data_IF_741855911586
#
_entry.id   IF_741855911586
#
_cell.length_a   1.000
_cell.length_b   1.000
_cell.length_c   1.000
_cell.angle_alpha   90.00
_cell.angle_beta   90.00
_cell.angle_gamma   90.00
#
_symmetry.space_group_name_H-M   'P 1'
#
loop_
_entity.id
_entity.type
_entity.pdbx_description
1 polymer ?
#
# COMPACT_ATOMS: atom_id res chain seq x y z
N UNK A 1 18.36 -0.49 7.82
CA UNK A 1 18.17 -0.37 6.54
C UNK A 1 16.75 -0.32 7.07
N UNK A 2 15.46 0.23 6.79
CA UNK A 2 13.99 0.00 7.37
C UNK A 2 13.68 -0.90 6.43
N UNK A 3 12.36 -1.79 6.99
CA UNK A 3 12.08 -2.16 6.19
C UNK A 3 10.62 -2.05 5.40
N UNK A 4 10.34 -2.39 3.93
CA UNK A 4 9.47 -1.51 3.41
C UNK A 4 8.28 -2.24 3.37
N UNK A 5 7.00 -1.74 4.23
CA UNK A 5 5.58 -2.89 4.40
C UNK A 5 4.95 -1.59 3.35
N UNK A 6 4.18 -2.52 2.56
CA UNK A 6 2.98 -2.51 1.23
C UNK A 6 1.80 -2.66 1.95
N UNK A 7 1.05 -1.78 1.52
CA UNK A 7 -0.77 -2.16 1.86
C UNK A 7 -0.68 -3.43 0.99
N UNK A 8 -1.04 -4.99 1.70
CA UNK A 8 -2.24 -5.71 0.97
C UNK A 8 -3.70 -6.27 1.03
N UNK A 9 -3.69 -5.44 1.81
CA UNK A 9 -5.42 -5.18 2.57
C UNK A 9 -5.82 -4.39 3.86
N UNK A 10 -6.95 -4.08 3.61
CA UNK A 10 -7.76 -2.98 4.86
C UNK A 10 -9.25 -3.20 5.24
N UNK A 11 -8.71 -3.70 6.59
CA UNK A 11 -10.01 -4.05 7.13
C UNK A 11 -10.51 -3.45 8.51
N UNK A 12 -12.25 -3.40 8.53
CA UNK A 12 -12.80 -2.94 9.72
C UNK A 12 -12.59 -3.84 10.75
N UNK A 13 -12.27 -3.78 11.98
CA UNK A 13 -12.71 -4.40 13.08
C UNK A 13 -14.22 -5.45 13.08
N UNK A 14 -14.15 -6.64 13.20
CA UNK A 14 -15.30 -6.99 14.06
C UNK A 14 -16.74 -6.45 14.65
N UNK A 15 -17.73 -6.15 13.91
CA UNK A 15 -18.69 -4.95 14.76
C UNK A 15 -18.39 -3.86 14.28
N UNK A 16 -17.72 -3.25 13.61
CA UNK A 16 -17.60 -1.62 12.73
C UNK A 16 -18.16 -1.83 11.98
N UNK A 17 -19.07 -0.86 11.54
CA UNK A 17 -19.96 -0.82 10.17
C UNK A 17 -19.42 0.42 9.50
N UNK A 18 -19.42 0.30 8.06
CA UNK A 18 -18.33 1.35 7.11
C UNK A 18 -19.40 2.54 7.16
N UNK A 19 -20.97 2.73 7.63
CA UNK A 19 -21.55 3.65 7.45
C UNK A 19 -21.18 4.44 8.95
N UNK A 20 -20.77 3.62 9.79
CA UNK A 20 -20.51 4.09 11.37
C UNK A 20 -18.94 5.06 11.33
N UNK A 21 -18.56 4.92 10.23
CA UNK A 21 -17.00 5.28 9.90
C UNK A 21 -17.13 7.13 9.61
N UNK A 22 -16.13 7.87 10.64
CA UNK A 22 -16.47 9.58 10.35
C UNK A 22 -15.71 9.70 9.20
N UNK A 23 -16.16 10.64 8.38
CA UNK A 23 -16.19 10.66 6.85
C UNK A 23 -14.63 10.84 6.37
N UNK A 24 -14.08 11.97 6.82
CA UNK A 24 -12.37 11.60 7.05
C UNK A 24 -11.55 10.35 7.01
N UNK A 25 -12.26 9.21 7.69
CA UNK A 25 -11.71 7.72 7.57
C UNK A 25 -12.46 7.24 6.58
N UNK A 26 -13.71 7.68 6.47
CA UNK A 26 -13.94 7.03 4.87
C UNK A 26 -13.26 7.51 3.58
N UNK A 27 -12.73 8.57 3.38
CA UNK A 27 -12.15 9.09 2.36
C UNK A 27 -10.76 9.26 2.74
N UNK A 28 -9.92 8.22 3.67
CA UNK A 28 -8.96 8.24 3.69
C UNK A 28 -8.74 6.71 3.33
N UNK A 29 -9.62 5.73 3.38
CA UNK A 29 -10.15 4.13 2.69
C UNK A 29 -9.65 4.00 1.16
N UNK A 30 -10.66 5.16 0.92
CA UNK A 30 -11.07 5.36 -1.02
C UNK A 30 -9.86 5.93 -1.26
N UNK A 31 -8.65 6.42 -0.38
CA UNK A 31 -7.47 6.79 -1.07
C UNK A 31 -6.33 6.06 -0.67
N UNK A 32 -6.71 4.67 -0.25
CA UNK A 32 -5.78 3.78 -0.18
C UNK A 32 -5.90 2.69 -1.62
N UNK A 33 -4.62 2.21 -2.01
CA UNK A 33 -4.57 0.94 -2.68
C UNK A 33 -3.54 -0.31 -2.29
N UNK A 34 -3.80 -1.23 -3.22
CA UNK A 34 -3.14 -2.18 -2.79
C UNK A 34 -1.77 -2.10 -3.28
N UNK A 35 -0.72 -2.16 -2.70
CA UNK A 35 0.74 -2.01 -3.00
C UNK A 35 1.24 -0.62 -2.31
N UNK A 36 0.56 0.21 -1.89
CA UNK A 36 0.88 1.81 -1.26
C UNK A 36 1.39 1.25 0.18
N UNK A 37 3.15 2.08 -0.06
CA UNK A 37 3.57 2.35 1.03
C UNK A 37 2.80 2.69 2.59
N UNK A 38 3.83 2.08 3.89
CA UNK A 38 3.35 3.05 5.13
C UNK A 38 2.93 4.26 5.10
N UNK A 39 4.50 4.77 4.60
CA UNK A 39 5.40 5.83 4.40
C UNK A 39 3.94 7.07 3.37
N UNK A 40 3.50 6.58 2.38
CA UNK A 40 2.36 6.95 1.29
C UNK A 40 1.13 6.74 2.48
N UNK A 41 0.64 5.84 2.92
CA UNK A 41 -0.64 6.20 4.14
C UNK A 41 -0.40 7.16 5.04
N UNK A 42 0.81 7.43 5.41
CA UNK A 42 1.07 8.30 6.68
C UNK A 42 0.65 9.35 6.46
N UNK A 43 1.26 9.57 5.08
CA UNK A 43 1.17 11.06 4.48
C UNK A 43 -0.12 11.70 4.05
N UNK A 44 -1.03 10.39 3.28
CA UNK A 44 -2.91 10.77 2.97
C UNK A 44 -3.36 10.84 4.23
N UNK A 45 -3.02 10.63 5.03
CA UNK A 45 -3.75 10.39 6.79
C UNK A 45 -3.72 12.35 7.29
N UNK A 46 -2.35 12.44 7.01
CA UNK A 46 -1.91 13.69 7.37
C UNK A 46 -2.56 14.81 6.54
N UNK A 47 -2.83 14.79 5.70
CA UNK A 47 -4.01 15.46 4.59
C UNK A 47 -4.79 15.70 4.50
N UNK A 48 -5.51 14.64 5.51
CA UNK A 48 -7.19 14.49 5.82
C UNK A 48 -7.16 15.15 7.54
N UNK A 49 -5.98 15.42 7.82
CA UNK A 49 -6.02 16.07 9.06
C UNK A 49 -5.99 14.46 10.38
N UNK A 50 -5.59 13.27 9.56
CA UNK A 50 -5.58 12.14 10.58
C UNK A 50 -4.26 12.03 10.94
N UNK A 51 -4.22 11.77 12.11
CA UNK A 51 -2.39 11.17 12.53
C UNK A 51 -2.89 9.88 13.00
N UNK A 52 -2.03 9.17 12.17
CA UNK A 52 -1.83 7.85 12.02
C UNK A 52 -0.82 7.16 12.37
N UNK A 53 -1.01 6.07 13.70
CA UNK A 53 -0.59 5.03 13.75
C UNK A 53 -0.33 3.50 13.35
N UNK A 54 0.81 2.95 13.78
CA UNK A 54 0.99 1.47 12.92
C UNK A 54 1.19 0.58 14.26
N UNK A 55 0.51 -0.85 14.57
CA UNK A 55 1.34 -1.27 15.75
C UNK A 55 0.81 -2.83 14.92
N UNK A 56 1.74 -3.65 15.48
CA UNK A 56 2.16 -5.00 14.55
C UNK A 56 1.17 -5.94 16.23
N UNK A 57 0.34 -6.55 15.27
CA UNK A 57 -0.23 -7.64 16.19
C UNK A 57 0.26 -8.59 16.82
N UNK A 58 0.92 -9.14 15.31
CA UNK A 58 2.51 -9.94 16.06
C UNK A 58 3.31 -9.74 15.28
N UNK A 59 5.00 -10.10 15.95
CA UNK A 59 5.52 -10.68 15.05
C UNK A 59 5.70 -11.03 13.52
N UNK A 60 6.05 -9.86 12.41
CA UNK A 60 6.03 -10.08 10.89
C UNK A 60 7.64 -10.42 10.06
N UNK A 61 7.87 -11.86 9.97
CA UNK A 61 8.68 -12.20 9.57
C UNK A 61 9.10 -11.27 8.22
N UNK A 62 10.32 -11.03 7.91
CA UNK A 62 10.52 -10.55 6.59
C UNK A 62 10.06 -11.50 5.06
N UNK A 63 9.17 -10.89 4.48
CA UNK A 63 8.50 -11.68 3.27
C UNK A 63 7.48 -12.19 3.44
N UNK A 64 6.80 -11.77 4.59
CA UNK A 64 5.26 -12.39 5.14
C UNK A 64 4.25 -11.08 5.04
N UNK A 65 3.24 -11.54 5.11
CA UNK A 65 2.24 -10.50 5.30
C UNK A 65 1.97 -10.41 6.56
N UNK A 66 1.56 -9.74 7.65
CA UNK A 66 1.34 -9.22 9.09
C UNK A 66 0.24 -8.52 9.02
N UNK A 67 -0.65 -8.80 10.12
CA UNK A 67 -1.38 -7.73 10.81
C UNK A 67 -1.37 -6.76 11.17
N UNK A 68 -1.55 -5.60 10.85
CA UNK A 68 -1.25 -3.95 11.59
C UNK A 68 -2.09 -3.70 12.08
N UNK A 69 -2.50 -3.06 13.43
CA UNK A 69 -3.56 -2.29 14.08
C UNK A 69 -3.10 -1.03 13.36
N UNK A 70 -3.86 -0.09 13.16
CA UNK A 70 -3.88 1.22 12.19
C UNK A 70 -4.89 2.19 13.21
N UNK A 71 -4.20 3.23 13.72
CA UNK A 71 -4.80 3.77 15.03
C UNK A 71 -4.43 5.29 14.21
N UNK A 72 -6.27 5.96 14.26
CA UNK A 72 -6.40 7.14 13.59
C UNK A 72 -6.72 7.76 14.60
N UNK A 73 -6.16 9.03 15.05
CA UNK A 73 -6.75 10.03 15.84
C UNK A 73 -7.32 11.56 14.76
N UNK A 74 -7.83 12.08 15.04
CA UNK A 74 -8.00 13.92 14.32
C UNK A 74 -8.75 14.79 15.35
N UNK A 75 -8.17 14.36 17.16
CA UNK A 75 -7.75 15.07 17.57
C UNK A 75 -9.29 15.05 18.59
N UNK A 76 -10.23 14.21 18.17
CA UNK A 76 -11.36 14.17 18.81
C UNK A 76 -11.98 12.70 19.09
N UNK A 77 -11.45 12.05 17.68
CA UNK A 77 -12.01 10.91 17.62
C UNK A 77 -10.89 9.79 17.95
N UNK A 78 -11.42 8.78 18.53
CA UNK A 78 -9.96 7.64 17.70
C UNK A 78 -10.70 6.11 16.95
N UNK A 79 -10.38 6.11 16.21
CA UNK A 79 -10.64 4.83 15.94
C UNK A 79 -9.40 3.98 15.06
N UNK A 80 -9.98 2.62 15.16
CA UNK A 80 -9.32 1.66 15.08
C UNK A 80 -9.35 0.56 13.77
N UNK A 81 -8.11 0.36 12.92
CA UNK A 81 -8.76 -0.47 12.28
C UNK A 81 -7.52 -1.68 11.86
N UNK A 82 -8.10 -2.59 10.54
CA UNK A 82 -7.12 -3.53 10.79
C UNK A 82 -6.12 -3.52 9.38
N UNK A 83 -4.87 -3.35 9.04
CA UNK A 83 -4.37 -3.54 7.79
C UNK A 83 -3.56 -4.46 7.66
N UNK A 84 -3.71 -5.45 6.54
CA UNK A 84 -2.17 -6.23 6.33
C UNK A 84 -1.29 -5.44 5.24
N UNK A 85 -0.66 -5.52 5.61
CA UNK A 85 0.87 -5.37 5.10
C UNK A 85 2.08 -6.42 5.14
N UNK A 86 2.04 -6.36 3.90
CA UNK A 86 3.76 -7.48 3.45
C UNK A 86 4.45 -6.90 4.02
N UNK A 87 5.88 -7.15 4.31
CA UNK A 87 7.01 -6.64 4.72
C UNK A 87 7.72 -7.24 3.50
N UNK A 88 7.80 -6.33 2.66
CA UNK A 88 8.93 -6.06 1.78
C UNK A 88 10.63 -6.28 2.36
N UNK A 89 11.34 -7.24 2.71
CA UNK A 89 12.74 -6.98 3.39
C UNK A 89 13.61 -6.74 2.32
N UNK A 90 14.59 -6.09 2.72
CA UNK A 90 15.33 -5.16 1.36
C UNK A 90 16.12 -6.70 0.85
N UNK A 91 15.53 -6.55 -0.51
CA UNK A 91 15.48 -6.79 -1.75
C UNK A 91 17.13 -7.04 -1.96
N UNK A 92 17.98 -8.55 -1.44
CA UNK A 92 19.16 -9.14 -1.73
C UNK A 92 18.62 -8.93 -3.43
N UNK A 93 19.09 -8.46 -4.34
CA UNK A 93 18.29 -8.40 -5.72
C UNK A 93 18.19 -9.74 -6.34
N UNK A 94 17.46 -9.79 -6.82
CA UNK A 94 16.53 -10.01 -7.57
C UNK A 94 14.79 -11.05 -7.61
N UNK A 95 14.19 -10.22 -8.25
CA UNK A 95 12.99 -9.97 -8.39
C UNK A 95 12.50 -8.59 -9.43
N UNK A 96 13.00 -8.37 -10.61
CA UNK A 96 12.41 -7.69 -11.80
C UNK A 96 10.88 -8.72 -12.09
N UNK A 97 9.75 -7.34 -12.13
CA UNK A 97 8.61 -7.78 -12.63
C UNK A 97 7.78 -7.76 -11.91
N UNK A 98 6.18 -8.05 -11.89
CA UNK A 98 5.89 -6.61 -12.63
C UNK A 98 4.80 -5.60 -12.75
N UNK A 99 4.44 -5.04 -13.45
CA UNK A 99 3.14 -4.01 -13.94
C UNK A 99 3.62 -2.43 -13.03
N UNK A 100 4.28 -2.40 -14.50
CA UNK A 100 4.18 -0.99 -15.14
C UNK A 100 4.87 -1.24 -16.80
N UNK A 101 4.65 -0.93 -17.80
CA UNK A 101 4.35 -0.48 -19.27
C UNK A 101 5.04 -2.16 -19.90
N UNK A 102 4.19 -3.04 -19.44
CA UNK A 102 4.82 -3.81 -20.68
C UNK A 102 3.83 -3.23 -22.43
N UNK A 103 5.09 -2.05 -22.66
CA UNK A 103 4.13 -1.57 -24.44
C UNK A 103 4.95 -2.37 -24.93
N UNK A 104 4.34 -3.07 -25.61
CA UNK A 104 4.44 -3.88 -26.83
C UNK A 104 5.89 -3.20 -27.35
N UNK A 105 7.38 -3.51 -27.46
CA UNK A 105 8.36 -3.31 -28.53
C UNK A 105 7.90 -3.97 -29.19
N UNK A 106 7.45 -2.43 -30.24
CA UNK A 106 7.95 -3.62 -31.64
C UNK A 106 8.72 -4.93 -32.34
N UNK A 107 8.74 -5.34 -32.76
CA UNK A 107 10.17 -6.66 -33.78
C UNK A 107 10.93 -6.28 -33.72
N UNK A 108 12.29 -6.49 -33.32
CA UNK A 108 13.11 -6.37 -34.15
C UNK A 108 13.72 -6.10 -35.75
N UNK A 109 13.42 -4.68 -36.02
CA UNK A 109 13.48 -4.50 -37.72
C UNK A 109 14.83 -5.13 -38.73
N UNK A 110 14.35 -5.99 -39.55
CA UNK A 110 15.40 -7.09 -40.26
C UNK A 110 16.50 -5.96 -40.79
N UNK A 111 17.85 -6.05 -41.56
CA UNK A 111 18.47 -5.09 -41.95
C UNK A 111 18.24 -5.30 -43.47
N UNK A 112 17.65 -5.96 -43.74
CA UNK A 112 16.98 -6.06 -44.99
C UNK A 112 15.51 -5.22 -45.65
N UNK A 113 15.19 -4.28 -44.58
CA UNK A 113 14.26 -3.52 -45.25
C UNK A 113 14.69 -1.72 -45.71
N UNK A 114 15.90 -1.59 -45.41
CA UNK A 114 16.18 -0.22 -45.11
C UNK A 114 16.50 0.32 -46.96
N UNK A 115 15.20 0.14 -47.80
CA UNK A 115 15.06 0.92 -48.80
C UNK A 115 13.48 0.81 -48.93
N UNK A 116 12.52 2.28 -48.33
CA UNK A 116 11.38 2.16 -48.48
C UNK A 116 11.40 3.49 -47.96
N UNK A 117 11.01 4.75 -47.99
CA UNK A 117 11.27 6.49 -47.98
C UNK A 117 12.76 6.55 -47.57
#
# INVERSE_FOLDING_TARGET
MADIYLLAGLTLPPGVAHESLPGPMTQFMADCWFGMSRTQMIARAKRRGLRLSFRATAPCPSGETGVFELRFNDGVVECLMLARLQRVGARSGKRRQASRTDVSRPPPRDPRQTRLF
#
